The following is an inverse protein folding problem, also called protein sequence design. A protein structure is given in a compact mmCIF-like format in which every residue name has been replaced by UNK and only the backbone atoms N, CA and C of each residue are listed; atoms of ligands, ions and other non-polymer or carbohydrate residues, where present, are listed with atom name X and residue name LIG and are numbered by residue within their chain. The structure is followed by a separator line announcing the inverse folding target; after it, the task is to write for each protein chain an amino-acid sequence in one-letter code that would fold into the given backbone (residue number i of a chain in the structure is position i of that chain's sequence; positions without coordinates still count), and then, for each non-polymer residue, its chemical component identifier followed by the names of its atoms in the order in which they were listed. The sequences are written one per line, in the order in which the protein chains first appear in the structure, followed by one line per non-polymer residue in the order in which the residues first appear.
data_IF_805262238564
#
_entry.id   IF_805262238564
#
_cell.length_a   1.000
_cell.length_b   1.000
_cell.length_c   1.000
_cell.angle_alpha   90.00
_cell.angle_beta   90.00
_cell.angle_gamma   90.00
#
_symmetry.space_group_name_H-M   'P 1'
#
loop_
_entity.id
_entity.type
_entity.pdbx_description
1 polymer ?
#
# COMPACT_ATOMS: atom_id res chain seq x y z
N UNK A 1 -41.11 -23.23 -51.31
CA UNK A 1 -39.62 -23.35 -51.16
C UNK A 1 -39.52 -24.56 -50.86
N UNK A 2 -38.47 -24.85 -51.51
CA UNK A 2 -37.66 -26.42 -51.11
C UNK A 2 -36.45 -25.68 -50.27
N UNK A 3 -36.15 -25.92 -49.20
CA UNK A 3 -35.28 -25.44 -48.85
C UNK A 3 -34.01 -26.91 -48.85
N UNK A 4 -33.17 -27.04 -49.24
CA UNK A 4 -31.62 -28.09 -49.36
C UNK A 4 -31.24 -28.18 -47.66
N UNK A 5 -30.92 -29.15 -47.46
CA UNK A 5 -30.15 -29.63 -45.98
C UNK A 5 -29.12 -30.33 -46.92
N UNK A 6 -27.59 -30.38 -46.44
CA UNK A 6 -26.79 -30.84 -47.15
C UNK A 6 -26.47 -32.64 -46.70
N UNK A 7 -26.09 -33.24 -47.79
CA UNK A 7 -25.79 -35.07 -46.87
C UNK A 7 -25.17 -34.63 -45.45
N UNK A 8 -25.43 -35.72 -44.69
CA UNK A 8 -25.00 -36.19 -43.91
C UNK A 8 -24.76 -35.05 -42.28
N UNK A 9 -25.79 -34.21 -42.86
CA UNK A 9 -26.00 -32.93 -41.91
C UNK A 9 -26.14 -33.33 -40.45
N UNK A 10 -26.91 -34.06 -39.95
CA UNK A 10 -26.98 -35.13 -38.88
C UNK A 10 -25.80 -35.51 -38.01
N UNK A 11 -24.89 -35.91 -39.02
CA UNK A 11 -23.85 -36.40 -38.11
C UNK A 11 -22.48 -35.90 -38.35
N UNK A 12 -22.52 -34.47 -39.26
CA UNK A 12 -21.72 -33.50 -38.92
C UNK A 12 -21.94 -32.57 -37.54
N UNK A 13 -23.13 -32.13 -37.27
CA UNK A 13 -23.60 -31.78 -36.07
C UNK A 13 -23.44 -32.31 -34.73
N UNK A 14 -23.79 -33.52 -34.88
CA UNK A 14 -23.08 -34.70 -34.00
C UNK A 14 -21.87 -34.35 -33.50
N UNK A 15 -20.65 -34.44 -34.55
CA UNK A 15 -19.99 -34.85 -34.45
C UNK A 15 -18.94 -33.67 -33.58
N UNK A 16 -19.46 -31.94 -34.36
CA UNK A 16 -19.02 -31.09 -33.79
C UNK A 16 -20.00 -30.76 -31.83
N UNK A 17 -20.86 -31.20 -31.75
CA UNK A 17 -20.97 -30.84 -30.39
C UNK A 17 -20.12 -31.99 -29.40
N UNK A 18 -19.66 -33.42 -30.23
CA UNK A 18 -18.65 -34.25 -29.26
C UNK A 18 -17.46 -33.47 -29.37
N UNK A 19 -17.39 -32.97 -30.49
CA UNK A 19 -15.53 -32.78 -30.55
C UNK A 19 -15.54 -31.12 -29.26
N UNK A 20 -16.91 -30.17 -29.70
CA UNK A 20 -16.78 -29.24 -28.38
C UNK A 20 -17.07 -29.51 -26.97
N UNK A 21 -17.53 -30.69 -26.70
CA UNK A 21 -18.16 -31.18 -25.10
C UNK A 21 -16.58 -31.41 -24.85
N UNK A 22 -15.68 -32.40 -25.92
CA UNK A 22 -14.25 -32.89 -25.77
C UNK A 22 -13.36 -32.00 -25.22
N UNK A 23 -13.19 -31.09 -26.05
CA UNK A 23 -12.62 -29.95 -26.23
C UNK A 23 -13.08 -28.82 -24.65
N UNK A 24 -14.36 -28.82 -24.94
CA UNK A 24 -14.42 -28.46 -23.13
C UNK A 24 -14.25 -28.68 -22.05
N UNK A 25 -14.77 -30.26 -22.09
CA UNK A 25 -13.81 -31.00 -20.83
C UNK A 25 -12.53 -30.89 -20.40
N UNK A 26 -11.77 -31.24 -21.74
CA UNK A 26 -10.56 -31.24 -21.62
C UNK A 26 -9.79 -29.70 -20.94
N UNK A 27 -10.34 -28.82 -21.54
CA UNK A 27 -9.75 -27.49 -21.11
C UNK A 27 -10.27 -26.76 -19.77
N UNK A 28 -11.25 -27.45 -19.24
CA UNK A 28 -11.78 -27.30 -18.04
C UNK A 28 -10.75 -28.08 -16.70
N UNK A 29 -10.88 -29.61 -17.27
CA UNK A 29 -9.81 -30.36 -16.41
C UNK A 29 -8.38 -29.88 -16.14
N UNK A 30 -7.88 -29.22 -17.34
CA UNK A 30 -6.34 -28.46 -17.14
C UNK A 30 -6.43 -27.64 -16.60
N UNK A 31 -7.39 -26.41 -16.81
CA UNK A 31 -7.80 -25.44 -16.28
C UNK A 31 -7.92 -25.49 -14.65
N UNK A 32 -8.27 -26.41 -14.04
CA UNK A 32 -8.31 -27.08 -12.83
C UNK A 32 -7.35 -27.74 -12.03
N UNK A 33 -6.52 -28.53 -12.99
CA UNK A 33 -5.36 -29.57 -12.64
C UNK A 33 -4.13 -29.38 -12.49
N UNK A 34 -4.15 -28.25 -13.56
CA UNK A 34 -2.63 -27.86 -13.74
C UNK A 34 -2.25 -26.82 -12.34
N UNK A 35 -3.50 -25.87 -12.17
CA UNK A 35 -2.99 -25.35 -10.74
C UNK A 35 -2.93 -26.13 -9.57
N UNK A 36 -3.54 -26.68 -9.27
CA UNK A 36 -3.66 -27.97 -8.05
C UNK A 36 -2.50 -28.67 -8.23
N UNK A 37 -1.91 -29.13 -8.59
CA UNK A 37 -1.11 -30.12 -9.05
C UNK A 37 0.29 -29.02 -8.45
N UNK A 38 0.38 -27.70 -9.13
CA UNK A 38 1.48 -26.86 -8.94
C UNK A 38 1.26 -26.00 -7.51
N UNK A 39 -0.29 -25.73 -6.96
CA UNK A 39 -0.33 -25.90 -5.43
C UNK A 39 0.27 -26.50 -4.51
N UNK A 40 0.20 -27.63 -4.92
CA UNK A 40 0.61 -29.04 -3.96
C UNK A 40 2.10 -29.01 -4.29
N UNK A 41 2.58 -29.34 -5.22
CA UNK A 41 4.12 -29.37 -5.44
C UNK A 41 4.60 -27.97 -4.29
N UNK A 42 4.14 -26.72 -4.40
CA UNK A 42 4.77 -25.46 -3.97
C UNK A 42 4.60 -25.62 -2.46
N UNK A 43 3.22 -26.07 -1.56
CA UNK A 43 2.92 -26.57 -0.51
C UNK A 43 3.93 -27.79 0.70
N UNK A 44 4.28 -29.05 0.05
CA UNK A 44 5.45 -29.55 0.07
C UNK A 44 6.70 -29.54 -0.12
N UNK A 45 6.73 -28.08 -0.30
CA UNK A 45 8.40 -27.50 -0.07
C UNK A 45 8.26 -27.20 1.35
N UNK A 46 7.29 -26.48 2.13
CA UNK A 46 7.48 -25.86 3.34
C UNK A 46 6.60 -27.11 4.71
N UNK A 47 5.75 -27.67 3.98
CA UNK A 47 4.85 -28.35 4.97
C UNK A 47 4.86 -30.48 4.30
N UNK A 48 5.37 -30.75 5.38
CA UNK A 48 4.98 -32.11 5.00
C UNK A 48 3.35 -32.69 5.29
N UNK A 49 2.34 -31.98 5.52
CA UNK A 49 1.10 -32.28 5.92
C UNK A 49 0.08 -32.11 4.42
N UNK A 50 -0.53 -32.69 4.11
CA UNK A 50 -1.52 -32.57 3.13
C UNK A 50 -2.14 -31.30 3.42
N UNK A 51 -2.19 -30.24 2.46
CA UNK A 51 -2.95 -28.89 2.38
C UNK A 51 -3.99 -29.10 1.91
N UNK A 52 -5.40 -28.56 2.27
CA UNK A 52 -6.68 -28.80 1.61
C UNK A 52 -6.35 -28.09 0.02
N UNK A 53 -7.58 -28.71 -0.88
CA UNK A 53 -7.05 -28.54 -2.42
C UNK A 53 -7.66 -27.38 -2.81
N UNK A 54 -8.40 -26.27 -2.14
CA UNK A 54 -9.10 -25.25 -2.21
C UNK A 54 -7.43 -24.49 -2.15
N UNK A 55 -6.75 -24.46 -1.26
CA UNK A 55 -5.48 -23.47 -0.72
C UNK A 55 -4.58 -23.87 -2.31
N UNK A 56 -4.54 -25.57 -2.43
CA UNK A 56 -3.49 -25.56 -3.73
C UNK A 56 -3.80 -24.95 -4.70
N UNK A 57 -5.21 -25.06 -4.95
CA UNK A 57 -5.74 -24.32 -6.42
C UNK A 57 -5.38 -22.94 -6.40
N UNK A 58 -5.75 -22.27 -5.31
CA UNK A 58 -5.61 -20.50 -5.39
C UNK A 58 -3.91 -20.49 -5.37
N UNK A 59 -3.20 -21.18 -4.71
CA UNK A 59 -1.56 -20.81 -4.66
C UNK A 59 -1.01 -21.02 -6.24
N UNK A 60 -1.64 -22.20 -6.87
CA UNK A 60 -1.51 -22.70 -7.87
C UNK A 60 -1.95 -21.76 -9.05
N UNK A 61 -3.23 -20.88 -8.83
CA UNK A 61 -3.64 -20.29 -9.70
C UNK A 61 -2.32 -19.21 -9.91
N UNK A 62 -2.12 -18.43 -8.76
CA UNK A 62 -0.97 -17.61 -8.72
C UNK A 62 0.26 -17.36 -9.32
N UNK A 63 1.01 -18.71 -8.92
CA UNK A 63 1.85 -19.14 -9.41
C UNK A 63 2.35 -19.11 -10.99
N UNK A 64 1.28 -19.71 -11.91
CA UNK A 64 0.64 -20.19 -12.73
C UNK A 64 0.25 -18.68 -13.21
N UNK A 65 0.01 -17.91 -12.85
CA UNK A 65 -0.01 -16.26 -13.10
C UNK A 65 1.33 -15.34 -13.43
N UNK A 66 1.83 -15.89 -12.25
CA UNK A 66 3.40 -15.26 -12.12
C UNK A 66 4.56 -15.91 -13.16
N UNK A 67 4.28 -17.02 -13.36
CA UNK A 67 5.23 -17.95 -14.45
C UNK A 67 4.87 -17.28 -15.97
N UNK A 68 3.10 -16.18 -16.38
CA UNK A 68 3.04 -16.26 -17.22
C UNK A 68 3.52 -14.22 -17.52
N UNK A 69 3.48 -13.93 -16.22
CA UNK A 69 4.21 -12.18 -16.18
C UNK A 69 5.23 -12.54 -16.23
N UNK A 70 6.37 -13.11 -15.84
CA UNK A 70 7.68 -13.09 -15.92
C UNK A 70 8.31 -13.62 -17.40
N UNK A 71 7.22 -14.48 -18.03
CA UNK A 71 7.92 -14.87 -19.44
C UNK A 71 6.85 -13.62 -20.37
N UNK A 72 6.05 -12.86 -20.15
CA UNK A 72 5.51 -11.59 -20.56
C UNK A 72 6.66 -10.47 -20.40
N UNK A 73 7.14 -10.40 -19.84
CA UNK A 73 8.44 -9.54 -19.36
C UNK A 73 9.50 -9.69 -19.92
N UNK A 74 10.44 -10.88 -19.78
CA UNK A 74 11.05 -11.42 -20.65
C UNK A 74 10.82 -11.15 -22.26
N UNK A 75 10.06 -11.86 -22.68
CA UNK A 75 9.83 -11.58 -23.79
C UNK A 75 10.16 -10.21 -24.53
N UNK A 76 8.74 -9.24 -23.66
CA UNK A 76 9.05 -7.85 -23.84
C UNK A 76 10.39 -7.30 -23.70
N UNK A 77 11.42 -7.97 -22.63
CA UNK A 77 12.65 -6.98 -23.13
C UNK A 77 13.32 -7.82 -24.01
N UNK A 78 13.68 -9.00 -24.38
CA UNK A 78 13.82 -9.33 -25.11
C UNK A 78 13.37 -8.79 -26.76
N UNK A 79 12.06 -8.74 -27.28
CA UNK A 79 11.82 -7.87 -28.15
C UNK A 79 12.09 -6.50 -28.51
N UNK A 80 12.59 -6.16 -26.76
CA UNK A 80 13.18 -4.21 -27.31
C UNK A 80 14.59 -4.36 -27.33
N UNK A 81 15.57 -5.71 -26.84
CA UNK A 81 17.07 -5.78 -27.55
C UNK A 81 17.11 -5.99 -28.57
N UNK A 82 15.91 -7.20 -29.01
CA UNK A 82 16.41 -7.22 -31.14
C UNK A 82 15.82 -5.83 -31.55
N UNK A 83 15.48 -5.10 -30.79
CA UNK A 83 15.10 -4.14 -31.77
C UNK A 83 16.37 -2.71 -32.18
N UNK A 84 17.09 -3.20 -30.82
CA UNK A 84 18.12 -1.67 -30.15
C UNK A 84 19.40 -1.48 -30.98
N UNK A 85 19.81 -2.48 -32.52
CA UNK A 85 21.01 -2.16 -33.49
C UNK A 85 21.51 -3.98 -32.79
N UNK A 86 21.81 -3.73 -34.54
CA UNK A 86 22.47 -4.80 -35.62
C UNK A 86 24.41 -4.75 -34.88
N UNK A 87 24.60 -3.80 -34.92
CA UNK A 87 26.60 -2.88 -34.65
C UNK A 87 26.86 -2.69 -33.38
N UNK A 88 26.43 -3.77 -32.52
CA UNK A 88 27.10 -3.36 -30.87
C UNK A 88 27.00 -4.58 -30.00
N UNK A 89 28.11 -4.89 -29.10
CA UNK A 89 28.23 -6.06 -28.37
C UNK A 89 26.95 -6.77 -27.48
N UNK A 90 25.87 -7.14 -27.81
CA UNK A 90 24.84 -7.28 -27.00
C UNK A 90 24.93 -8.23 -25.81
N UNK A 91 24.75 -7.41 -24.46
CA UNK A 91 24.44 -7.67 -23.09
C UNK A 91 23.69 -9.37 -23.28
N UNK A 92 23.90 -9.51 -22.42
CA UNK A 92 23.72 -10.95 -22.11
C UNK A 92 22.40 -11.20 -21.93
N UNK A 93 20.85 -11.56 -22.29
CA UNK A 93 19.75 -11.58 -22.01
C UNK A 93 19.62 -11.77 -20.71
N UNK A 94 20.29 -13.05 -19.33
CA UNK A 94 19.86 -13.09 -18.19
C UNK A 94 20.45 -12.47 -17.07
N UNK A 95 21.82 -11.57 -17.71
CA UNK A 95 22.44 -10.81 -16.96
C UNK A 95 21.07 -9.62 -17.02
N UNK A 96 20.93 -8.78 -18.01
CA UNK A 96 19.69 -7.82 -18.25
C UNK A 96 18.33 -7.70 -17.18
N UNK A 97 17.59 -9.29 -17.46
CA UNK A 97 16.33 -9.94 -16.59
C UNK A 97 16.70 -9.61 -15.41
N UNK A 98 18.07 -10.25 -14.63
CA UNK A 98 18.78 -10.58 -12.93
C UNK A 98 18.59 -9.16 -12.89
N UNK A 99 19.60 -7.92 -13.43
CA UNK A 99 19.78 -6.54 -12.74
C UNK A 99 18.06 -5.97 -12.71
N UNK A 100 18.07 -6.40 -13.65
CA UNK A 100 16.16 -5.29 -13.82
C UNK A 100 15.44 -5.67 -13.22
N UNK A 101 15.18 -7.18 -12.71
CA UNK A 101 14.40 -7.89 -11.91
C UNK A 101 14.44 -7.05 -10.82
N UNK A 102 15.91 -7.52 -9.88
CA UNK A 102 16.33 -7.05 -8.96
C UNK A 102 16.47 -5.43 -8.45
N UNK A 103 16.51 -5.06 -9.67
CA UNK A 103 16.41 -3.49 -9.14
C UNK A 103 14.86 -3.06 -8.89
N UNK A 104 13.80 -3.96 -9.66
CA UNK A 104 12.79 -3.31 -9.48
C UNK A 104 11.89 -3.96 -8.30
N UNK A 105 12.55 -4.99 -7.97
CA UNK A 105 12.26 -5.82 -6.68
C UNK A 105 12.53 -5.20 -5.48
N UNK A 106 13.69 -4.45 -5.64
CA UNK A 106 14.26 -3.63 -4.47
C UNK A 106 13.48 -2.49 -4.43
N UNK A 107 13.28 -1.83 -5.50
CA UNK A 107 12.27 -0.31 -5.26
C UNK A 107 10.97 -0.56 -4.62
N UNK A 108 10.27 -1.85 -5.05
CA UNK A 108 8.74 -2.23 -4.65
C UNK A 108 8.99 -2.45 -3.42
N UNK A 109 10.06 -4.01 -2.97
CA UNK A 109 10.17 -4.07 -1.36
C UNK A 109 10.08 -2.80 -0.69
N UNK A 110 11.01 -1.85 -0.65
CA UNK A 110 11.62 -0.67 -0.36
C UNK A 110 9.95 0.45 0.58
N UNK A 111 9.56 0.50 -1.47
CA UNK A 111 7.99 1.28 -1.33
C UNK A 111 6.87 0.31 -0.32
N UNK A 112 6.58 -1.30 0.06
CA UNK A 112 5.68 -1.49 0.21
C UNK A 112 5.99 -1.81 1.59
N UNK A 113 7.15 -1.87 2.00
CA UNK A 113 7.69 -1.45 3.68
C UNK A 113 7.29 -0.65 4.29
N UNK A 114 7.97 0.86 3.32
CA UNK A 114 7.21 2.23 4.16
C UNK A 114 5.56 2.69 3.82
N UNK A 115 5.51 2.21 2.87
CA UNK A 115 3.42 2.50 2.99
C UNK A 115 3.22 1.50 3.29
N UNK A 116 3.24 0.38 3.54
CA UNK A 116 2.45 -0.78 4.09
C UNK A 116 2.61 -0.86 5.84
N UNK A 117 3.87 -0.87 6.25
CA UNK A 117 4.24 -1.36 7.69
C UNK A 117 4.31 -0.42 8.37
N UNK A 118 5.62 0.58 7.88
CA UNK A 118 5.84 1.30 8.64
C UNK A 118 5.07 2.50 8.73
N UNK A 119 4.82 3.52 7.36
CA UNK A 119 3.66 4.44 7.92
C UNK A 119 2.23 4.31 8.99
N UNK A 120 1.91 3.04 8.28
CA UNK A 120 0.56 2.43 9.05
C UNK A 120 0.66 2.11 10.85
N UNK A 121 1.74 1.63 10.84
CA UNK A 121 2.25 1.41 12.60
C UNK A 121 2.51 2.80 13.01
N UNK A 122 3.14 4.10 12.27
CA UNK A 122 3.76 4.85 13.07
C UNK A 122 1.85 6.30 13.25
N UNK A 123 1.39 6.08 12.24
CA UNK A 123 0.27 6.22 12.28
C UNK A 123 -0.92 5.80 13.04
N UNK A 124 -0.69 4.35 13.35
CA UNK A 124 -1.16 4.35 14.42
C UNK A 124 -1.08 4.89 15.77
N UNK A 125 0.25 4.50 15.86
CA UNK A 125 0.96 5.40 17.21
C UNK A 125 0.79 6.34 18.27
N UNK A 126 0.77 7.52 16.69
CA UNK A 126 0.36 8.95 16.77
C UNK A 126 -1.70 8.76 17.42
N UNK A 127 -2.11 8.31 16.95
CA UNK A 127 -3.95 8.10 17.24
C UNK A 127 -3.62 7.58 18.57
N UNK A 128 -3.07 6.30 19.20
CA UNK A 128 -3.37 6.05 20.28
C UNK A 128 -2.69 7.01 21.15
N UNK A 129 -1.53 7.98 21.21
CA UNK A 129 -0.71 8.49 22.04
C UNK A 129 -1.53 9.66 22.38
N UNK A 130 -2.38 10.10 21.19
CA UNK A 130 -2.90 11.40 20.58
C UNK A 130 -4.49 11.36 21.28
N UNK A 131 -5.27 10.17 21.04
CA UNK A 131 -6.44 10.10 21.13
C UNK A 131 -7.06 9.31 22.05
N UNK A 132 -6.38 8.06 21.58
CA UNK A 132 -7.01 6.39 22.46
C UNK A 132 -6.95 6.62 23.97
N UNK A 133 -5.23 7.07 24.06
CA UNK A 133 -4.72 6.53 25.59
C UNK A 133 -5.52 7.55 26.34
N UNK A 134 -5.07 9.06 26.06
CA UNK A 134 -6.21 9.88 26.97
C UNK A 134 -7.10 9.39 27.64
N UNK A 135 -8.17 9.51 26.45
CA UNK A 135 -9.37 8.58 26.92
C UNK A 135 -9.65 7.50 27.28
N UNK A 136 -8.74 6.27 27.86
CA UNK A 136 -8.65 4.90 28.16
C UNK A 136 -8.39 5.38 29.56
N UNK A 137 -6.88 6.16 29.44
CA UNK A 137 -6.78 6.24 31.18
C UNK A 137 -8.32 7.25 31.84
N UNK A 138 -8.91 8.15 31.04
CA UNK A 138 -9.91 8.69 32.17
C UNK A 138 -10.53 7.54 32.54
N UNK A 139 -10.91 6.56 32.11
CA UNK A 139 -12.32 5.09 31.94
C UNK A 139 -11.00 4.26 33.11
N UNK A 140 -9.97 4.00 33.18
CA UNK A 140 -9.40 2.99 33.94
C UNK A 140 -7.48 3.51 33.94
N UNK A 141 -7.72 4.47 35.27
CA UNK A 141 -6.73 4.57 35.78
C UNK A 141 -5.40 3.83 35.59
N UNK A 142 -5.62 2.56 35.80
CA UNK A 142 -4.11 1.45 36.18
C UNK A 142 -4.04 0.60 35.03
N UNK A 143 -4.15 1.13 33.32
CA UNK A 143 -4.19 0.72 32.10
C UNK A 143 -2.77 0.51 32.36
N UNK A 144 -2.36 -0.67 31.87
CA UNK A 144 -0.79 -0.67 31.40
C UNK A 144 -0.54 -0.64 29.99
N UNK A 145 0.40 0.49 29.29
CA UNK A 145 -0.19 0.12 27.66
C UNK A 145 0.37 -0.64 27.26
N UNK A 146 -0.04 -1.75 26.45
CA UNK A 146 0.35 -2.65 25.73
C UNK A 146 0.26 -2.29 24.46
N UNK A 147 1.30 -2.54 23.09
CA UNK A 147 1.67 -2.29 21.58
C UNK A 147 1.45 -3.54 21.67
N UNK A 148 0.79 -4.33 20.42
CA UNK A 148 0.85 -5.30 20.02
C UNK A 148 0.88 -4.39 18.61
N UNK A 149 2.32 -4.88 17.69
CA UNK A 149 2.76 -4.52 16.61
C UNK A 149 1.84 -4.85 15.53
N UNK A 150 1.57 -5.76 15.66
CA UNK A 150 0.29 -6.43 14.36
C UNK A 150 -1.11 -6.00 14.42
N UNK A 151 -1.58 -5.45 15.49
CA UNK A 151 -2.76 -4.82 15.59
C UNK A 151 -2.99 -3.27 15.72
N UNK A 152 -1.52 -2.56 15.79
CA UNK A 152 -0.99 -1.09 15.69
C UNK A 152 -1.19 -1.05 14.29
N UNK A 153 -0.28 -2.14 13.27
CA UNK A 153 -0.28 -1.91 12.11
C UNK A 153 -1.64 -2.51 11.08
N UNK A 154 -2.51 -3.36 11.95
CA UNK A 154 -3.66 -3.47 11.08
C UNK A 154 -4.93 -1.81 11.53
N UNK A 155 -4.81 -1.17 12.80
CA UNK A 155 -5.39 -0.21 13.13
C UNK A 155 -4.39 0.88 11.92
N UNK A 156 -3.39 1.00 11.98
CA UNK A 156 -2.74 1.93 11.26
C UNK A 156 -3.51 2.12 9.31
N UNK A 157 -3.54 0.72 9.11
CA UNK A 157 -4.33 0.48 7.55
C UNK A 157 -5.49 1.08 7.84
N UNK A 158 -6.52 1.13 8.81
CA UNK A 158 -8.09 1.35 9.22
C UNK A 158 -8.00 3.52 8.66
N UNK A 159 -7.04 3.89 10.22
CA UNK A 159 -6.59 5.13 9.83
C UNK A 159 -5.94 5.86 8.85
N UNK A 160 -5.62 4.88 8.06
CA UNK A 160 -4.84 5.30 6.71
C UNK A 160 -5.79 5.91 5.90
N UNK A 161 -6.82 4.57 5.42
CA UNK A 161 -7.72 4.77 4.66
C UNK A 161 -8.99 5.90 4.98
N UNK A 162 -9.28 6.16 6.18
CA UNK A 162 -10.01 6.73 6.74
C UNK A 162 -9.20 8.44 6.65
N UNK A 163 -7.86 8.79 6.70
CA UNK A 163 -7.47 10.06 6.46
C UNK A 163 -7.52 10.26 4.68
N UNK A 164 -7.24 8.98 4.05
CA UNK A 164 -7.24 9.11 2.51
C UNK A 164 -8.22 9.73 2.18
N UNK A 165 -9.84 8.95 2.84
CA UNK A 165 -10.70 9.51 2.26
C UNK A 165 -10.93 10.94 2.72
N UNK A 166 -10.63 11.58 4.18
CA UNK A 166 -10.66 13.26 4.32
C UNK A 166 -10.08 14.12 3.39
N UNK A 167 -8.50 13.13 3.16
CA UNK A 167 -7.43 14.13 2.85
C UNK A 167 -8.13 14.42 1.15
N UNK A 168 -8.98 13.41 0.77
CA UNK A 168 -9.72 14.00 -0.94
C UNK A 168 -11.06 14.95 -0.66
N UNK A 169 -11.90 14.96 0.74
CA UNK A 169 -12.47 16.05 0.70
C UNK A 169 -11.95 17.33 0.95
N UNK A 170 -10.28 17.40 1.39
CA UNK A 170 -10.44 18.76 1.80
C UNK A 170 -9.19 19.65 0.74
N UNK A 171 -9.12 18.81 -0.58
CA UNK A 171 -8.84 19.75 -2.22
C UNK A 171 -7.27 19.05 -2.32
N UNK A 172 -6.83 19.41 -3.07
CA UNK A 172 -5.40 19.46 -3.69
C UNK A 172 -4.55 19.28 -2.61
N UNK A 173 -3.67 18.56 -1.86
CA UNK A 173 -2.75 19.17 -0.73
C UNK A 173 -1.24 18.27 -1.50
N UNK A 174 -0.26 18.68 -0.64
CA UNK A 174 0.77 18.48 -1.04
C UNK A 174 1.19 16.54 -0.96
N UNK A 175 0.65 16.17 -0.09
CA UNK A 175 0.35 14.75 0.29
C UNK A 175 -0.52 13.95 -0.87
N UNK A 176 -1.61 14.80 -1.30
CA UNK A 176 -2.44 13.73 -1.69
C UNK A 176 -1.98 14.27 -3.33
N UNK A 177 -1.17 14.95 -4.07
CA UNK A 177 -0.31 14.78 -5.08
C UNK A 177 0.43 13.86 -5.41
N UNK A 178 1.43 13.89 -4.28
CA UNK A 178 2.19 13.09 -4.25
C UNK A 178 1.72 11.42 -4.43
N UNK A 179 0.75 11.07 -3.30
CA UNK A 179 -0.45 9.73 -3.74
C UNK A 179 -0.77 10.00 -4.76
N UNK A 180 -1.30 10.50 -5.62
CA UNK A 180 -1.71 10.31 -7.11
C UNK A 180 -0.75 10.28 -8.02
N UNK A 181 0.51 10.90 -8.02
CA UNK A 181 1.64 10.30 -8.81
C UNK A 181 1.76 8.82 -8.38
N UNK A 182 2.55 8.36 -7.46
CA UNK A 182 2.25 7.04 -6.99
C UNK A 182 1.20 5.79 -7.79
N UNK A 183 0.30 6.95 -7.56
CA UNK A 183 -0.95 5.58 -7.91
C UNK A 183 -0.89 5.86 -9.64
N UNK A 184 -0.44 6.90 -10.22
CA UNK A 184 -0.53 7.14 -11.78
C UNK A 184 0.78 6.37 -12.09
N UNK A 185 2.07 6.71 -11.80
CA UNK A 185 2.61 5.36 -12.37
C UNK A 185 2.53 3.92 -12.24
N UNK A 186 1.91 3.52 -11.43
CA UNK A 186 1.55 2.14 -10.82
C UNK A 186 2.84 1.43 -10.61
N UNK A 187 2.44 0.28 -10.50
CA UNK A 187 3.24 -0.93 -9.21
C UNK A 187 4.52 -1.31 -10.62
N UNK A 188 4.33 -0.95 -11.77
CA UNK A 188 4.93 -1.42 -12.81
C UNK A 188 6.16 -0.87 -13.32
N UNK A 189 6.23 0.31 -12.67
CA UNK A 189 7.67 1.43 -12.84
C UNK A 189 7.32 2.24 -11.63
N UNK A 190 8.12 1.74 -10.02
CA UNK A 190 8.51 2.12 -8.92
C UNK A 190 9.52 3.04 -9.14
N UNK A 191 9.00 4.49 -8.26
CA UNK A 191 9.86 5.31 -8.21
C UNK A 191 10.47 5.91 -6.80
N UNK A 192 10.91 5.39 -6.02
CA UNK A 192 10.98 5.17 -4.50
C UNK A 192 11.83 6.87 -4.12
N UNK A 193 12.76 7.24 -4.78
CA UNK A 193 13.11 8.36 -4.55
C UNK A 193 11.99 9.59 -4.42
N UNK A 194 11.43 10.04 -5.33
CA UNK A 194 9.88 10.62 -5.50
C UNK A 194 9.20 10.32 -4.54
N UNK A 195 8.72 8.51 -4.66
CA UNK A 195 7.72 8.61 -3.49
C UNK A 195 8.44 8.99 -1.84
N UNK A 196 9.91 8.75 -1.72
CA UNK A 196 10.36 9.18 -0.36
C UNK A 196 10.09 10.91 -0.22
N UNK A 197 10.56 11.44 -1.18
CA UNK A 197 10.19 13.27 -1.05
C UNK A 197 9.65 13.57 -0.57
N UNK A 198 8.53 13.04 -1.89
CA UNK A 198 6.66 13.78 -1.50
C UNK A 198 6.10 13.10 0.05
N UNK A 199 6.26 11.93 -0.23
CA UNK A 199 5.34 11.50 0.70
C UNK A 199 5.86 10.51 2.12
N UNK A 200 7.07 9.64 1.82
CA UNK A 200 7.93 9.32 2.43
C UNK A 200 7.96 9.67 3.66
N UNK A 201 9.38 10.48 3.79
CA UNK A 201 9.77 11.39 4.35
C UNK A 201 8.82 12.37 5.49
N UNK A 202 8.03 13.09 4.18
CA UNK A 202 7.20 13.81 5.07
C UNK A 202 6.14 13.34 6.66
N UNK A 203 5.92 12.35 5.31
CA UNK A 203 4.81 11.69 6.80
C UNK A 203 5.80 10.74 7.73
N UNK A 204 6.68 10.40 7.76
CA UNK A 204 7.56 9.27 8.77
C UNK A 204 8.47 10.23 9.78
N UNK A 205 8.81 11.42 9.18
CA UNK A 205 9.63 12.81 9.73
C UNK A 205 8.72 13.47 10.30
N UNK A 206 7.01 13.31 10.31
CA UNK A 206 6.33 14.12 10.96
C UNK A 206 5.57 13.34 11.90
N UNK A 207 5.42 12.22 12.02
CA UNK A 207 4.69 11.27 12.70
C UNK A 207 5.88 10.87 13.75
N UNK A 208 6.89 10.73 13.72
CA UNK A 208 8.46 10.06 14.39
C UNK A 208 8.52 11.33 14.81
N UNK A 209 8.77 12.31 14.29
CA UNK A 209 8.65 13.38 15.14
C UNK A 209 7.54 13.82 16.32
N UNK A 210 6.20 13.94 16.12
CA UNK A 210 4.81 13.79 16.73
C UNK A 210 4.71 13.22 17.61
N UNK A 211 5.45 11.97 17.95
CA UNK A 211 5.58 10.81 18.98
C UNK A 211 6.79 10.94 19.75
N UNK A 212 8.27 11.57 19.11
CA UNK A 212 9.60 12.02 19.62
C UNK A 212 9.61 13.29 20.84
N UNK A 213 8.99 14.31 19.96
CA UNK A 213 9.22 15.42 20.27
C UNK A 213 8.91 15.56 21.91
N UNK A 214 7.26 15.56 22.08
CA UNK A 214 6.87 15.27 23.85
C UNK A 214 7.52 14.65 24.43
N UNK A 215 7.65 13.36 24.33
CA UNK A 215 9.05 12.22 24.82
C UNK A 215 10.57 13.05 25.55
N UNK A 216 11.17 13.86 24.17
CA UNK A 216 12.40 14.42 24.38
C UNK A 216 12.06 15.50 25.37
N UNK A 217 10.79 16.48 24.95
CA UNK A 217 10.68 17.52 25.97
C UNK A 217 10.50 17.23 27.23
N UNK A 218 9.97 16.00 27.76
CA UNK A 218 9.27 15.83 29.12
C UNK A 218 10.82 15.20 29.52
N UNK A 219 11.39 14.53 29.49
CA UNK A 219 13.02 14.39 29.65
C UNK A 219 13.84 15.13 29.73
N UNK A 220 14.02 16.17 28.74
CA UNK A 220 14.51 17.30 29.58
C UNK A 220 14.27 18.16 30.35
N UNK A 221 12.94 18.51 30.66
CA UNK A 221 12.05 19.19 31.48
C UNK A 221 12.15 18.49 33.06
N UNK A 222 12.47 17.03 33.09
CA UNK A 222 13.06 16.58 34.16
C UNK A 222 14.72 16.50 34.55
N UNK A 223 15.00 16.78 33.50
CA UNK A 223 16.71 16.99 33.49
C UNK A 223 16.74 18.26 34.09
N UNK A 224 16.37 19.36 33.67
CA UNK A 224 16.48 20.79 33.90
C UNK A 224 15.55 20.75 35.72
N UNK A 225 14.49 20.35 36.04
CA UNK A 225 13.78 20.48 37.00
C UNK A 225 13.63 19.15 37.80
N UNK A 226 14.92 18.54 38.49
CA UNK A 226 14.87 17.24 39.56
C UNK A 226 14.16 17.38 40.22
N UNK A 227 13.44 18.31 41.01
CA UNK A 227 12.71 18.85 42.13
C UNK A 227 11.37 18.46 41.95
N UNK A 228 10.83 17.98 40.59
CA UNK A 228 9.20 17.96 40.50
C UNK A 228 9.29 16.49 39.88
N UNK A 229 8.70 15.84 40.98
CA UNK A 229 8.25 14.20 40.98
C UNK A 229 7.02 14.03 39.72
N UNK A 230 7.52 14.03 38.61
CA UNK A 230 6.36 13.74 37.47
C UNK A 230 6.45 12.19 37.19
N UNK A 231 5.73 11.61 37.24
CA UNK A 231 4.99 10.23 37.07
C UNK A 231 5.23 10.15 35.21
N UNK A 232 5.58 8.69 35.01
CA UNK A 232 5.52 8.73 33.65
C UNK A 232 3.94 8.65 33.10
N UNK A 233 3.07 8.66 33.88
CA UNK A 233 1.67 8.70 33.39
C UNK A 233 1.21 10.14 33.44
N UNK A 234 2.15 11.08 33.82
CA UNK A 234 1.79 12.51 33.63
C UNK A 234 1.76 13.36 32.16
N UNK A 235 3.36 12.48 31.45
CA UNK A 235 3.26 12.25 30.28
C UNK A 235 2.45 12.04 29.35
N UNK A 236 2.01 10.98 29.53
CA UNK A 236 0.43 10.45 27.88
C UNK A 236 -0.72 11.18 28.62
N UNK A 237 -1.31 11.68 29.90
CA UNK A 237 -2.42 12.10 30.11
C UNK A 237 -2.37 13.60 29.87
N UNK A 238 -1.41 14.59 29.99
CA UNK A 238 -1.35 15.69 29.59
C UNK A 238 -0.27 16.18 28.82
N UNK A 239 0.97 16.00 28.55
CA UNK A 239 2.09 16.35 27.79
C UNK A 239 1.71 15.70 26.31
N UNK A 240 0.95 14.68 26.11
CA UNK A 240 0.80 14.34 24.31
C UNK A 240 -0.94 15.17 23.76
N UNK A 241 -1.90 15.58 24.87
CA UNK A 241 -3.30 16.08 24.49
C UNK A 241 -2.57 17.70 24.07
N UNK A 242 -2.02 18.31 25.33
CA UNK A 242 -1.41 20.05 25.65
C UNK A 242 -1.11 19.88 24.07
N UNK A 243 0.22 19.27 23.88
CA UNK A 243 0.70 19.47 22.47
C UNK A 243 0.05 19.37 20.99
N UNK A 244 -0.61 18.79 21.67
CA UNK A 244 -1.88 18.79 20.24
C UNK A 244 -2.84 19.65 20.19
N UNK A 245 -3.93 19.97 21.26
CA UNK A 245 -4.27 20.85 21.19
C UNK A 245 -3.74 22.31 21.15
N UNK A 246 -2.08 22.62 21.57
CA UNK A 246 -2.06 23.53 21.15
C UNK A 246 -1.00 24.13 19.39
N UNK A 247 -1.05 22.86 19.04
CA UNK A 247 -0.35 22.69 17.42
C UNK A 247 -1.63 23.08 17.06
N UNK A 248 -2.88 22.07 17.11
CA UNK A 248 -4.13 22.15 16.57
C UNK A 248 -4.86 23.46 16.74
N UNK A 249 -4.42 24.48 17.57
CA UNK A 249 -4.85 25.52 18.30
C UNK A 249 -4.42 26.57 16.95
N UNK A 250 -3.03 26.46 17.09
CA UNK A 250 -1.93 27.44 16.53
C UNK A 250 -2.08 27.22 14.79
N UNK A 251 -2.87 25.62 14.05
CA UNK A 251 -3.11 25.56 12.60
C UNK A 251 -4.19 26.18 12.58
N UNK A 252 -5.39 26.09 13.52
CA UNK A 252 -6.63 26.38 13.48
C UNK A 252 -6.35 27.86 12.95
N UNK A 253 -5.90 28.27 13.74
CA UNK A 253 -6.20 30.12 13.96
C UNK A 253 -5.26 30.66 12.46
N UNK A 254 -4.04 30.21 12.44
CA UNK A 254 -3.70 30.13 11.22
C UNK A 254 -4.22 30.35 9.52
N UNK A 255 -5.26 29.32 9.60
CA UNK A 255 -6.23 29.04 8.69
C UNK A 255 -7.32 30.61 8.68
N UNK A 256 -7.85 30.56 10.38
CA UNK A 256 -8.65 31.25 10.13
C UNK A 256 -8.16 32.63 9.89
N UNK A 257 -7.07 32.74 9.96
CA UNK A 257 -6.45 34.47 9.78
C UNK A 257 -6.18 34.60 7.81
N UNK A 258 -6.09 33.56 7.26
CA UNK A 258 -5.73 33.12 5.92
C UNK A 258 -7.14 33.42 5.23
N UNK A 259 -8.04 33.17 5.82
CA UNK A 259 -10.00 33.26 5.21
C UNK A 259 -9.92 34.55 5.22
N UNK A 260 -9.60 35.32 6.43
CA UNK A 260 -10.34 36.55 6.44
C UNK A 260 -9.28 37.30 6.01
N UNK A 261 -7.40 37.52 5.80
CA UNK A 261 -7.07 37.87 4.74
C UNK A 261 -7.51 37.74 3.15
N UNK A 262 -7.73 36.56 2.67
CA UNK A 262 -9.00 36.36 1.76
C UNK A 262 -10.21 36.69 1.45
N UNK A 263 -11.22 37.20 1.91
CA UNK A 263 -12.25 38.29 1.99
C UNK A 263 -11.43 39.55 2.20
N UNK A 264 -11.08 39.90 2.67
CA UNK A 264 -10.67 41.70 2.75
C UNK A 264 -10.35 41.74 1.31
N UNK A 265 -9.20 40.96 0.61
CA UNK A 265 -8.55 40.53 -0.94
C UNK A 265 -9.68 40.85 -2.08
N UNK A 266 -10.85 40.14 -1.33
CA UNK A 266 -11.46 40.14 -2.73
C UNK A 266 -13.02 41.26 -2.41
N UNK A 267 -13.21 41.92 -1.35
CA UNK A 267 -13.61 42.91 -0.94
C UNK A 267 -12.94 44.38 -1.11
N UNK A 268 -11.78 44.55 -1.51
CA UNK A 268 -11.37 45.71 -2.12
C UNK A 268 -10.75 45.38 -3.34
N UNK A 269 -11.55 44.50 -4.08
CA UNK A 269 -10.92 44.20 -5.52
C UNK A 269 -12.69 44.73 -6.30
N UNK A 270 -13.82 44.34 -5.26
CA UNK A 270 -14.98 44.95 -5.63
C UNK A 270 -15.75 46.32 -5.60
N UNK A 271 -14.86 46.44 -4.95
CA UNK A 271 -14.67 48.00 -4.77
C UNK A 271 -13.99 49.25 -5.43
N UNK A 272 -13.45 48.21 -6.43
CA UNK A 272 -12.56 49.88 -7.11
C UNK A 272 -12.84 49.32 -8.91
N UNK A 273 -14.43 49.07 -8.76
CA UNK A 273 -14.71 49.10 -10.22
C UNK A 273 -16.11 50.10 -10.38
#
# INVERSE_FOLDING_TARGET
MVVYIPPHFRWRVITFIVLLWIVGAVMVGFAVAMPIELGRSFFRLFTPKDVHDGYSLIVGFYLVWLCYLIARAVDRMDKRRQRRGIDGPRADLAVLVLKRGFLWMAKTLYMVFFLGIVIPILLAVVIDLYVVYPLRFEMDPDLVPTIRVVDSWALGLLYAKIGMHALRLQGPNRITRGLQHITALGWTHPHPVMATREVIAPLVGGFSGMILFPGVLFRALQHFFPNVVLDNRFMFMHVYPWVFILVGGARSAVQLYEIMLGQKALVRRTGRK
#
